data_IF_235046798379
#
_entry.id   IF_235046798379
#
_cell.length_a   1.000
_cell.length_b   1.000
_cell.length_c   1.000
_cell.angle_alpha   90.00
_cell.angle_beta   90.00
_cell.angle_gamma   90.00
#
_symmetry.space_group_name_H-M   'P 1'
#
loop_
_entity.id
_entity.type
_entity.pdbx_description
1 polymer ?
#
# COMPACT_ATOMS: atom_id res chain seq x y z
N UNK A 1 17.25 -3.21 4.49
CA UNK A 1 16.47 -3.11 5.15
C UNK A 1 14.98 -3.64 3.69
N UNK A 2 14.71 -5.11 4.04
CA UNK A 2 13.07 -5.42 3.02
C UNK A 2 12.50 -5.30 3.70
N UNK A 3 11.32 -4.61 2.71
CA UNK A 3 9.92 -3.62 2.86
C UNK A 3 8.86 -4.37 1.71
N UNK A 4 7.78 -4.96 2.51
CA UNK A 4 6.84 -5.30 1.62
C UNK A 4 4.81 -4.59 1.94
N UNK A 5 4.42 -4.16 0.96
CA UNK A 5 3.18 -3.63 1.53
C UNK A 5 2.28 -4.82 0.35
N UNK A 6 1.16 -5.11 1.40
CA UNK A 6 -0.07 -6.27 0.91
C UNK A 6 -0.92 -5.68 1.49
N UNK A 7 -1.98 -5.27 0.22
CA UNK A 7 -3.62 -4.89 0.61
C UNK A 7 -4.05 -6.99 0.86
N UNK A 8 -4.18 -7.00 2.06
CA UNK A 8 -5.07 -8.58 2.15
C UNK A 8 -6.47 -8.66 2.16
N UNK A 9 -7.17 -7.76 2.01
CA UNK A 9 -8.33 -7.80 1.80
C UNK A 9 -9.49 -8.57 2.99
N UNK A 10 -9.31 -8.15 3.87
CA UNK A 10 -9.36 -8.95 5.06
C UNK A 10 -8.20 -9.66 6.15
N UNK A 11 -7.58 -9.90 6.99
CA UNK A 11 -6.17 -10.49 7.35
C UNK A 11 -7.07 -11.95 7.83
N UNK A 12 -8.02 -12.14 8.72
CA UNK A 12 -8.58 -12.86 8.98
C UNK A 12 -8.98 -14.15 7.64
N UNK A 13 -9.50 -13.76 6.74
CA UNK A 13 -9.44 -14.81 5.54
C UNK A 13 -7.90 -14.61 4.81
N UNK A 14 -7.21 -14.00 4.94
CA UNK A 14 -5.54 -14.16 4.26
C UNK A 14 -4.87 -15.14 5.18
N UNK A 15 -5.26 -15.23 6.56
CA UNK A 15 -4.57 -15.75 7.52
C UNK A 15 -5.38 -18.01 7.19
N UNK A 16 -5.94 -17.45 7.10
CA UNK A 16 -6.99 -18.78 6.17
C UNK A 16 -6.39 -19.85 5.09
N UNK A 17 -5.95 -18.76 4.27
CA UNK A 17 -4.86 -19.15 3.31
C UNK A 17 -3.22 -19.44 3.62
N UNK A 18 -3.13 -19.44 4.95
CA UNK A 18 -1.37 -19.74 5.10
C UNK A 18 -0.55 -18.03 5.20
N UNK A 19 -1.29 -16.98 5.12
CA UNK A 19 -0.42 -15.85 5.47
C UNK A 19 0.71 -16.23 6.21
N UNK A 20 0.83 -16.94 7.36
CA UNK A 20 1.48 -16.61 8.30
C UNK A 20 2.47 -17.58 7.65
N UNK A 21 2.51 -18.59 7.24
CA UNK A 21 3.21 -19.54 6.50
C UNK A 21 4.42 -18.56 5.39
N UNK A 22 3.48 -17.89 4.29
CA UNK A 22 3.76 -17.41 3.35
C UNK A 22 5.21 -15.70 3.97
N UNK A 23 4.61 -15.55 5.33
CA UNK A 23 5.60 -14.51 5.82
C UNK A 23 6.78 -15.01 6.37
N UNK A 24 6.46 -16.16 7.12
CA UNK A 24 7.73 -16.66 7.46
C UNK A 24 8.80 -17.08 6.72
N UNK A 25 8.32 -17.45 4.72
CA UNK A 25 9.13 -17.63 3.96
C UNK A 25 9.69 -16.54 3.18
N UNK A 26 8.85 -15.48 3.21
CA UNK A 26 8.87 -13.93 2.72
C UNK A 26 10.04 -13.12 3.30
N UNK A 27 10.02 -13.59 4.66
CA UNK A 27 10.62 -12.87 5.53
C UNK A 27 10.92 -11.29 5.72
N UNK A 28 10.54 -10.47 5.39
CA UNK A 28 10.62 -9.21 5.49
C UNK A 28 10.96 -9.03 6.59
N UNK A 29 11.76 -7.37 7.04
CA UNK A 29 12.03 -6.52 8.08
C UNK A 29 10.36 -5.84 8.56
N UNK A 30 9.55 -5.17 7.23
CA UNK A 30 9.02 -4.40 7.35
C UNK A 30 7.26 -4.86 6.62
N UNK A 31 6.49 -5.39 6.85
CA UNK A 31 5.07 -5.81 6.40
C UNK A 31 4.32 -4.47 6.66
N UNK A 32 3.55 -3.85 5.55
CA UNK A 32 2.90 -3.14 5.69
C UNK A 32 1.18 -3.67 5.30
N UNK A 33 0.90 -3.48 5.77
CA UNK A 33 -1.45 -4.08 5.23
C UNK A 33 -2.02 -3.14 4.81
N UNK A 34 -2.88 -3.28 4.43
CA UNK A 34 -3.93 -2.00 4.01
C UNK A 34 -4.68 -3.36 3.87
N UNK A 35 -6.45 -2.61 4.24
CA UNK A 35 -8.00 -3.77 4.59
C UNK A 35 -7.32 -4.82 5.31
N UNK A 36 -7.02 -4.54 6.42
CA UNK A 36 -6.92 -5.40 7.50
C UNK A 36 -8.55 -6.23 7.72
N UNK A 37 -9.67 -4.81 7.93
CA UNK A 37 -10.91 -5.13 8.13
C UNK A 37 -11.02 -5.95 9.73
N UNK A 38 -10.01 -5.93 10.56
CA UNK A 38 -10.75 -6.25 11.93
C UNK A 38 -9.33 -5.54 12.66
N UNK A 39 -10.08 -5.66 14.02
CA UNK A 39 -9.37 -4.97 15.19
C UNK A 39 -7.89 -6.36 15.76
N UNK A 40 -7.40 -6.03 16.16
CA UNK A 40 -5.84 -7.16 16.33
C UNK A 40 -6.42 -8.39 17.86
N UNK A 41 -7.71 -7.87 18.57
CA UNK A 41 -8.15 -8.57 19.38
C UNK A 41 -9.03 -10.21 18.78
N UNK A 42 -9.13 -9.49 16.99
CA UNK A 42 -10.19 -10.60 16.40
C UNK A 42 -9.03 -11.75 15.55
N UNK A 43 -7.95 -11.36 15.71
CA UNK A 43 -6.62 -12.38 15.30
C UNK A 43 -5.60 -12.57 15.87
N UNK A 44 -5.50 -13.87 15.68
CA UNK A 44 -4.33 -14.38 16.29
C UNK A 44 -2.90 -13.84 15.81
N UNK A 45 -2.73 -12.82 16.70
CA UNK A 45 -1.81 -11.87 16.45
C UNK A 45 -0.36 -12.90 16.88
N UNK A 46 -0.40 -13.43 17.94
CA UNK A 46 0.50 -14.33 18.63
C UNK A 46 1.45 -15.13 17.47
N UNK A 47 0.93 -15.80 16.39
CA UNK A 47 1.27 -16.21 15.46
C UNK A 47 2.45 -14.74 14.48
N UNK A 48 2.15 -14.08 14.59
CA UNK A 48 3.10 -13.24 14.16
C UNK A 48 4.12 -12.80 15.19
N UNK A 49 3.77 -12.47 16.24
CA UNK A 49 4.64 -12.11 17.09
C UNK A 49 6.14 -13.30 17.35
N UNK A 50 5.47 -14.58 17.59
CA UNK A 50 6.43 -15.63 17.30
C UNK A 50 6.97 -15.97 16.24
N UNK A 51 6.89 -14.84 14.53
CA UNK A 51 7.94 -14.54 13.58
C UNK A 51 8.66 -13.46 13.78
N UNK A 52 9.07 -13.01 15.41
CA UNK A 52 9.61 -11.89 15.60
C UNK A 52 8.97 -10.68 15.27
N UNK A 53 7.71 -10.65 15.13
CA UNK A 53 7.00 -8.88 14.45
C UNK A 53 6.57 -8.33 15.86
N UNK A 54 6.79 -7.23 15.76
CA UNK A 54 5.69 -6.16 16.77
C UNK A 54 4.93 -5.40 15.70
N UNK A 55 3.75 -5.53 16.10
CA UNK A 55 2.56 -5.45 16.01
C UNK A 55 1.85 -3.98 16.01
N UNK A 56 1.85 -2.75 15.01
CA UNK A 56 1.69 -1.86 15.14
C UNK A 56 -0.19 -1.63 13.70
N UNK A 57 -0.91 -1.62 14.77
CA UNK A 57 -2.40 -1.95 14.27
C UNK A 57 -3.11 -0.37 14.41
N UNK A 58 -4.27 -0.17 13.20
CA UNK A 58 -5.27 1.24 13.09
C UNK A 58 -6.13 0.61 12.59
N UNK A 59 -7.11 0.59 13.18
CA UNK A 59 -8.49 -0.38 12.40
C UNK A 59 -9.40 1.17 12.32
N UNK A 60 -10.41 0.76 11.53
CA UNK A 60 -11.23 1.85 11.27
C UNK A 60 -12.04 1.58 12.55
N UNK A 61 -12.80 2.83 12.60
CA UNK A 61 -14.58 2.60 13.49
C UNK A 61 -15.13 1.50 13.34
N UNK A 62 -15.67 1.58 11.61
CA UNK A 62 -16.55 0.66 11.22
C UNK A 62 -15.78 -0.69 11.38
N UNK A 63 -16.47 -1.43 11.98
CA UNK A 63 -16.11 -3.04 11.94
C UNK A 63 -16.29 -3.44 10.29
N UNK A 64 -14.96 -4.30 10.59
CA UNK A 64 -14.84 -5.04 9.24
C UNK A 64 -14.79 -4.01 7.56
N UNK A 65 -14.62 -3.15 8.10
CA UNK A 65 -13.89 -2.06 6.92
C UNK A 65 -12.46 -1.53 7.11
N UNK A 66 -11.69 -1.50 5.85
CA UNK A 66 -10.46 -0.45 5.77
C UNK A 66 -9.10 -1.16 6.51
N UNK A 67 -9.10 -0.57 7.28
CA UNK A 67 -8.10 -0.54 8.33
C UNK A 67 -6.64 -1.11 7.86
N UNK A 68 -5.31 -0.59 8.33
CA UNK A 68 -3.99 -0.23 8.44
C UNK A 68 -3.40 -0.89 9.05
N UNK A 69 -2.04 -1.89 8.73
CA UNK A 69 -1.36 -2.30 10.12
C UNK A 69 0.42 -2.18 9.99
N UNK A 70 1.11 -2.13 10.38
CA UNK A 70 2.91 -2.54 9.96
C UNK A 70 3.11 -3.61 11.16
N UNK A 71 4.17 -4.52 10.54
CA UNK A 71 4.21 -5.73 11.18
C UNK A 71 6.25 -5.44 11.30
N UNK A 72 6.64 -4.55 12.20
CA UNK A 72 8.24 -4.93 12.16
C UNK A 72 8.90 -5.60 12.89
N UNK A 73 9.86 -6.41 12.59
CA UNK A 73 11.16 -6.82 13.07
C UNK A 73 12.05 -6.30 13.85
N UNK A 74 12.00 -4.72 13.88
CA UNK A 74 12.75 -3.49 13.95
C UNK A 74 11.84 -2.53 14.49
N UNK A 75 12.15 -2.14 16.16
CA UNK A 75 11.36 -1.78 16.81
C UNK A 75 11.37 -0.34 16.38
N UNK A 76 10.39 0.80 15.77
CA UNK A 76 10.15 2.23 15.84
C UNK A 76 10.80 3.05 17.40
N UNK A 77 11.56 4.34 16.50
CA UNK A 77 11.36 4.65 17.36
C UNK A 77 10.19 5.76 17.96
N UNK A 78 9.19 6.00 16.97
CA UNK A 78 7.97 6.72 17.14
C UNK A 78 6.91 6.23 16.29
N UNK A 79 5.96 5.87 16.68
CA UNK A 79 4.58 5.14 15.92
C UNK A 79 4.16 6.70 15.71
N UNK A 80 3.30 6.74 14.69
CA UNK A 80 2.12 8.00 14.25
C UNK A 80 0.71 7.01 13.62
N UNK A 81 -0.52 7.63 14.08
CA UNK A 81 -1.32 6.80 13.92
C UNK A 81 -2.43 7.73 13.33
N UNK A 82 -2.84 7.62 11.90
CA UNK A 82 -3.50 8.99 11.04
C UNK A 82 -2.93 9.72 10.78
N UNK A 83 -3.49 10.84 10.58
CA UNK A 83 -3.13 12.33 9.59
C UNK A 83 -3.50 13.51 10.10
N UNK A 84 -4.17 12.75 11.62
CA UNK A 84 -4.83 14.44 11.64
C UNK A 84 -6.49 15.09 11.44
N UNK A 85 -6.79 14.34 10.24
CA UNK A 85 -8.03 14.52 9.68
C UNK A 85 -8.63 13.61 9.96
N UNK A 86 -9.99 13.74 10.90
CA UNK A 86 -10.57 13.14 12.07
C UNK A 86 -11.55 11.80 10.87
N UNK A 87 -11.86 12.84 9.52
CA UNK A 87 -12.84 11.84 8.50
C UNK A 87 -11.99 10.75 7.81
N UNK A 88 -10.93 11.22 8.07
CA UNK A 88 -9.68 9.77 7.43
C UNK A 88 -9.44 8.92 8.52
N UNK A 89 -9.20 9.49 9.47
CA UNK A 89 -9.20 8.88 10.90
C UNK A 89 -9.81 7.60 11.30
N UNK A 90 -10.85 8.34 11.23
CA UNK A 90 -12.26 7.31 11.41
C UNK A 90 -12.15 5.96 10.43
N UNK A 91 -11.66 5.82 9.30
CA UNK A 91 -11.16 4.99 8.42
C UNK A 91 -9.83 4.10 8.30
N UNK A 92 -9.05 4.63 9.44
CA UNK A 92 -8.08 3.88 9.52
C UNK A 92 -6.82 3.57 8.51
N UNK A 93 -6.72 4.77 7.64
CA UNK A 93 -6.38 4.81 6.63
C UNK A 93 -4.49 5.25 6.36
N UNK A 94 -4.07 5.61 7.63
CA UNK A 94 -2.64 5.95 7.59
C UNK A 94 -1.96 5.24 8.60
N UNK A 95 -0.80 4.93 9.12
CA UNK A 95 -0.02 4.47 9.98
C UNK A 95 1.41 4.91 9.69
N UNK A 96 2.30 5.30 10.36
CA UNK A 96 4.00 5.40 9.85
C UNK A 96 4.50 5.21 11.02
N UNK A 97 5.45 3.96 10.79
CA UNK A 97 6.94 3.87 11.78
C UNK A 97 8.41 5.38 11.32
N UNK A 98 8.67 5.61 11.96
CA UNK A 98 9.91 6.06 12.23
C UNK A 98 10.92 5.14 13.35
N UNK A 99 11.78 4.88 11.87
CA UNK A 99 13.27 4.39 12.12
C UNK A 99 14.61 4.72 12.25
N UNK A 100 15.67 4.68 12.53
CA UNK A 100 16.90 5.68 12.62
C UNK A 100 16.96 5.89 10.96
N UNK A 101 17.24 5.39 10.14
CA UNK A 101 17.55 6.10 8.71
C UNK A 101 16.04 6.49 7.72
N UNK A 102 15.19 5.75 8.05
CA UNK A 102 13.95 6.35 7.17
C UNK A 102 12.83 6.16 8.14
N UNK A 103 11.72 6.65 7.97
CA UNK A 103 10.29 6.42 7.85
C UNK A 103 9.43 5.87 6.91
N UNK A 104 8.81 4.79 7.03
CA UNK A 104 7.70 3.74 6.38
C UNK A 104 6.18 4.22 7.09
N UNK A 105 5.36 4.24 5.75
CA UNK A 105 4.22 4.37 5.81
C UNK A 105 3.73 3.88 5.52
N UNK A 106 2.21 2.56 6.27
CA UNK A 106 1.30 2.13 5.29
C UNK A 106 0.06 3.00 5.12
N UNK A 107 -0.61 2.63 3.83
CA UNK A 107 -1.46 3.82 3.16
C UNK A 107 -2.59 2.75 2.58
N UNK A 108 -4.03 2.77 3.01
CA UNK A 108 -4.76 2.65 1.91
C UNK A 108 -5.52 3.82 1.38
N UNK A 109 -5.41 3.99 0.11
CA UNK A 109 -6.37 5.31 -0.19
C UNK A 109 -7.51 4.72 -0.93
N UNK A 110 -8.90 5.72 -0.86
CA UNK A 110 -10.04 5.57 -0.85
C UNK A 110 -10.01 5.21 -2.13
N UNK A 111 -10.79 4.13 -2.61
CA UNK A 111 -11.55 3.30 -3.76
C UNK A 111 -13.02 4.41 -4.03
N UNK A 112 -12.86 5.06 -5.32
CA UNK A 112 -14.27 5.55 -5.74
C UNK A 112 -14.69 4.31 -6.53
N UNK A 113 -14.53 3.29 -6.57
CA UNK A 113 -15.79 2.52 -7.41
C UNK A 113 -17.26 2.27 -7.05
N UNK A 114 -17.41 2.78 -5.65
CA UNK A 114 -18.65 2.93 -5.39
C UNK A 114 -19.69 3.65 -5.34
N UNK A 115 -19.73 4.89 -6.16
CA UNK A 115 -20.51 5.80 -6.46
C UNK A 115 -19.79 6.87 -6.54
N UNK A 116 -20.85 8.15 -7.21
CA UNK A 116 -20.23 9.38 -7.85
C UNK A 116 -19.99 9.60 -5.95
N UNK A 117 -20.31 9.87 -4.48
CA UNK A 117 -19.83 10.47 -3.49
C UNK A 117 -18.92 10.10 -3.11
N UNK A 118 -17.72 8.39 -3.36
CA UNK A 118 -16.97 8.09 -2.70
C UNK A 118 -15.88 8.36 -3.78
N UNK A 119 -16.22 8.10 -5.17
CA UNK A 119 -15.30 9.06 -5.97
C UNK A 119 -15.08 11.13 -5.52
N UNK A 120 -15.70 11.55 -5.16
CA UNK A 120 -15.40 12.82 -4.76
C UNK A 120 -15.09 13.15 -3.17
N UNK A 121 -15.17 11.83 -2.79
CA UNK A 121 -14.47 11.80 -1.29
C UNK A 121 -12.95 11.24 -1.56
N UNK A 122 -12.53 10.29 -2.60
CA UNK A 122 -11.15 9.81 -3.12
C UNK A 122 -10.57 11.07 -3.60
N UNK A 123 -10.94 11.96 -4.63
CA UNK A 123 -10.48 13.11 -4.87
C UNK A 123 -10.13 14.14 -4.19
N UNK A 124 -10.96 14.20 -3.12
CA UNK A 124 -10.71 14.97 -1.76
C UNK A 124 -9.77 14.66 -0.95
N UNK A 125 -9.50 13.20 -0.65
CA UNK A 125 -9.19 12.74 0.49
C UNK A 125 -7.26 12.98 -0.74
N UNK A 126 -7.08 12.75 -2.28
CA UNK A 126 -5.79 12.84 -2.69
C UNK A 126 -5.74 14.24 -2.63
N UNK A 127 -5.98 15.23 -2.78
CA UNK A 127 -6.04 16.60 -2.03
C UNK A 127 -5.07 16.75 -0.62
N UNK A 128 -6.01 16.11 0.03
CA UNK A 128 -5.54 17.08 1.92
C UNK A 128 -4.46 15.99 1.24
N UNK A 129 -4.05 14.34 1.47
CA UNK A 129 -3.29 13.81 1.29
C UNK A 129 -1.58 14.14 0.75
N UNK A 130 -1.82 14.68 -0.04
CA UNK A 130 -0.84 15.67 -0.93
C UNK A 130 -0.46 16.84 -0.24
N UNK A 131 -1.20 17.93 0.35
CA UNK A 131 -0.72 18.30 1.68
C UNK A 131 -0.09 18.28 2.69
N UNK A 132 -0.91 16.63 3.46
CA UNK A 132 -0.18 16.29 4.67
C UNK A 132 1.31 15.56 3.94
N UNK A 133 1.39 15.48 2.64
CA UNK A 133 2.86 14.37 3.15
C UNK A 133 3.79 15.85 2.58
N UNK A 134 3.46 16.68 1.72
CA UNK A 134 4.01 17.96 1.90
C UNK A 134 5.08 18.75 2.91
N UNK A 135 3.52 19.02 3.73
CA UNK A 135 4.20 19.59 5.09
C UNK A 135 4.93 18.59 6.38
N UNK A 136 4.74 17.15 6.01
CA UNK A 136 5.47 16.23 5.95
C UNK A 136 7.16 16.01 5.85
N UNK A 137 7.39 16.15 4.64
CA UNK A 137 8.47 15.41 4.03
C UNK A 137 9.11 17.06 4.53
N UNK A 138 9.04 17.89 5.02
CA UNK A 138 9.61 19.57 5.91
C UNK A 138 10.44 18.80 7.03
N UNK A 139 9.86 18.07 7.41
CA UNK A 139 10.32 17.69 8.67
C UNK A 139 10.65 16.00 8.84
N UNK A 140 10.17 15.13 7.97
CA UNK A 140 10.59 14.04 7.80
C UNK A 140 10.78 14.11 6.65
N UNK A 141 11.90 14.07 6.10
CA UNK A 141 12.32 13.77 4.29
C UNK A 141 12.56 12.63 4.25
N UNK A 142 13.27 11.27 4.73
CA UNK A 142 13.57 10.32 4.18
C UNK A 142 12.06 9.21 4.71
N UNK A 143 11.02 9.20 3.98
CA UNK A 143 10.18 8.68 3.86
C UNK A 143 10.01 7.67 2.20
N UNK A 144 9.17 6.42 2.97
CA UNK A 144 8.94 5.27 2.25
C UNK A 144 7.80 5.17 2.45
N UNK A 145 6.65 5.50 1.64
CA UNK A 145 5.18 5.40 1.62
C UNK A 145 4.89 4.69 0.81
N UNK A 146 4.35 3.28 1.25
CA UNK A 146 3.49 2.06 0.91
C UNK A 146 2.26 1.59 1.42
N UNK A 147 1.86 0.95 -0.14
CA UNK A 147 0.60 0.60 0.48
C UNK A 147 -0.75 0.79 -0.91
N UNK A 148 -1.66 0.72 -0.77
CA UNK A 148 -2.93 0.55 -1.74
C UNK A 148 -3.46 2.14 -2.71
N UNK A 149 -2.80 2.46 -3.53
CA UNK A 149 -3.36 3.64 -4.11
C UNK A 149 -4.48 3.51 -4.66
N UNK A 150 -5.38 2.90 -4.65
CA UNK A 150 -6.25 2.69 -5.87
C UNK A 150 -6.64 3.06 -7.20
N UNK A 151 -5.23 3.26 -7.46
CA UNK A 151 -4.89 4.05 -9.31
C UNK A 151 -3.61 3.67 -9.89
N UNK A 152 -3.83 3.12 -10.82
CA UNK A 152 -3.14 2.72 -11.80
C UNK A 152 -2.16 4.50 -12.71
N UNK A 153 -0.83 3.97 -12.50
CA UNK A 153 -0.41 5.70 -12.67
C UNK A 153 -0.53 5.73 -14.49
N UNK A 154 -0.16 5.02 -15.23
CA UNK A 154 0.30 4.91 -16.32
C UNK A 154 0.02 3.85 -17.27
N UNK A 155 -0.85 3.82 -18.42
CA UNK A 155 -1.18 2.76 -19.56
C UNK A 155 -0.79 1.33 -19.51
N UNK A 156 0.88 1.61 -19.17
CA UNK A 156 1.85 0.10 -19.05
C UNK A 156 1.34 -0.52 -17.69
N UNK A 157 0.40 0.27 -16.78
CA UNK A 157 -0.10 -0.09 -15.51
C UNK A 157 -1.44 -0.94 -15.48
N UNK A 158 -2.31 -0.98 -16.39
CA UNK A 158 -3.52 -1.79 -16.47
C UNK A 158 -3.36 -2.15 -17.66
N UNK A 159 -4.16 -3.20 -17.55
CA UNK A 159 -4.98 -4.50 -18.63
C UNK A 159 -6.29 -3.34 -19.57
N UNK A 160 -5.97 -3.14 -20.67
CA UNK A 160 -6.99 -2.41 -21.67
C UNK A 160 -7.11 -0.92 -21.28
N UNK A 161 -6.36 -0.20 -21.24
CA UNK A 161 -6.42 1.17 -20.90
C UNK A 161 -7.20 1.77 -21.42
N UNK A 162 -7.47 1.63 -22.60
CA UNK A 162 -8.81 2.33 -23.76
C UNK A 162 -10.09 1.83 -23.05
N UNK A 163 -10.19 1.17 -22.32
CA UNK A 163 -11.57 0.55 -22.40
C UNK A 163 -11.85 1.04 -20.69
N UNK A 164 -11.13 1.28 -19.84
CA UNK A 164 -10.97 1.87 -18.75
C UNK A 164 -10.46 3.40 -18.46
N UNK A 165 -10.74 4.20 -19.72
CA UNK A 165 -10.23 5.36 -19.73
C UNK A 165 -11.37 6.22 -18.46
N UNK A 166 -12.42 5.73 -18.60
CA UNK A 166 -13.68 6.46 -17.57
C UNK A 166 -13.80 5.61 -16.77
N UNK A 167 -12.87 4.90 -16.25
CA UNK A 167 -13.11 3.73 -15.19
C UNK A 167 -12.26 4.29 -13.64
N UNK A 168 -12.61 4.75 -12.62
CA UNK A 168 -12.76 4.72 -11.20
C UNK A 168 -11.37 3.93 -11.01
N UNK A 169 -9.85 4.62 -10.65
CA UNK A 169 -8.87 3.93 -10.73
C UNK A 169 -7.95 4.37 -11.66
N UNK A 170 -8.15 4.60 -12.87
CA UNK A 170 -7.77 4.87 -14.11
C UNK A 170 -8.26 6.55 -14.74
N UNK A 171 -8.62 7.22 -14.15
CA UNK A 171 -9.72 8.78 -14.23
C UNK A 171 -8.70 9.52 -14.95
N UNK A 172 -8.32 10.47 -15.79
CA UNK A 172 -7.17 11.32 -16.06
C UNK A 172 -6.85 12.15 -14.88
N UNK A 173 -8.07 12.41 -13.94
CA UNK A 173 -7.78 13.20 -13.12
C UNK A 173 -6.93 12.72 -11.68
N UNK A 174 -7.11 11.14 -11.67
CA UNK A 174 -6.76 10.68 -10.72
C UNK A 174 -5.35 9.96 -11.35
N UNK A 175 -4.61 9.80 -12.22
CA UNK A 175 -3.70 9.61 -13.09
C UNK A 175 -3.03 11.11 -13.19
N UNK A 176 -3.39 12.20 -13.59
CA UNK A 176 -3.12 13.28 -13.39
C UNK A 176 -2.32 13.71 -12.10
N UNK A 177 -3.35 13.11 -10.47
CA UNK A 177 -2.83 13.49 -9.50
C UNK A 177 -1.11 12.71 -9.13
N UNK A 178 -1.69 11.48 -9.75
CA UNK A 178 -0.45 10.34 -8.93
C UNK A 178 0.71 11.02 -9.89
N UNK A 179 0.81 11.14 -10.96
CA UNK A 179 1.96 12.05 -11.86
C UNK A 179 2.48 13.08 -11.07
N UNK A 180 2.00 13.80 -10.70
CA UNK A 180 1.97 15.54 -9.58
C UNK A 180 3.04 14.98 -8.32
N UNK A 181 1.85 13.79 -7.93
CA UNK A 181 2.21 13.63 -6.54
C UNK A 181 3.88 12.72 -6.68
N UNK A 182 4.04 11.79 -7.58
CA UNK A 182 5.42 11.57 -7.87
C UNK A 182 6.31 12.28 -8.19
N UNK A 183 5.96 13.40 -8.91
CA UNK A 183 6.99 14.46 -9.34
C UNK A 183 7.54 15.35 -8.29
N UNK A 184 6.61 15.45 -6.97
CA UNK A 184 6.52 16.55 -6.04
C UNK A 184 7.47 15.64 -5.07
N UNK A 185 8.03 14.50 -5.37
CA UNK A 185 10.01 14.11 -4.32
C UNK A 185 9.73 12.97 -4.44
N UNK A 186 9.11 11.41 -5.37
CA UNK A 186 9.35 10.57 -4.80
C UNK A 186 9.47 9.41 -6.30
N UNK A 187 10.28 8.44 -6.16
CA UNK A 187 10.43 7.60 -6.48
C UNK A 187 9.36 5.83 -6.88
N UNK A 188 8.97 5.97 -7.74
CA UNK A 188 8.33 4.24 -7.97
C UNK A 188 9.20 3.04 -8.18
N UNK A 189 9.37 2.54 -7.16
CA UNK A 189 10.72 1.81 -6.81
C UNK A 189 10.18 0.39 -7.76
N UNK A 190 9.54 0.20 -8.20
CA UNK A 190 9.25 -1.16 -8.96
C UNK A 190 9.41 -0.48 -10.53
N UNK A 191 9.17 0.59 -11.27
CA UNK A 191 9.06 1.21 -12.26
C UNK A 191 10.71 2.20 -12.50
N UNK A 192 11.34 2.00 -10.99
CA UNK A 192 12.90 2.08 -11.59
C UNK A 192 13.49 1.10 -11.93
N UNK A 193 13.18 -0.44 -11.81
CA UNK A 193 13.83 -1.45 -12.30
C UNK A 193 13.38 -2.01 -13.42
N UNK A 194 12.12 -1.79 -13.14
CA UNK A 194 11.26 -2.65 -14.38
C UNK A 194 9.70 -1.40 -15.16
N UNK A 195 10.68 -2.00 -16.48
CA UNK A 195 10.09 -1.15 -17.48
C UNK A 195 8.65 -1.97 -17.76
N UNK A 196 9.24 -3.36 -18.24
CA UNK A 196 7.87 -4.88 -18.86
C UNK A 196 6.26 -4.34 -18.49
N UNK A 197 5.92 -4.13 -19.54
CA UNK A 197 4.14 -4.63 -19.41
C UNK A 197 3.39 -5.77 -18.83
N UNK A 198 2.25 -5.69 -18.67
CA UNK A 198 1.45 -6.87 -17.99
C UNK A 198 2.07 -7.23 -16.00
N UNK A 199 2.64 -6.06 -15.92
CA UNK A 199 3.35 -6.20 -14.35
C UNK A 199 2.02 -5.82 -13.75
N UNK A 200 1.46 -6.42 -12.72
CA UNK A 200 0.13 -5.94 -11.84
C UNK A 200 0.44 -6.45 -10.74
N UNK A 201 -0.73 -5.63 -9.86
CA UNK A 201 -0.70 -6.15 -8.87
C UNK A 201 -1.96 -6.29 -8.11
N UNK A 202 -2.93 -6.41 -8.54
CA UNK A 202 -4.55 -6.31 -8.03
C UNK A 202 -5.19 -7.58 -9.41
N UNK A 203 -6.10 -8.17 -9.09
CA UNK A 203 -6.84 -8.62 -10.41
C UNK A 203 -8.70 -8.64 -9.95
N UNK A 204 -9.43 -8.12 -10.67
CA UNK A 204 -10.72 -8.98 -10.17
C UNK A 204 -11.34 -9.93 -9.93
N UNK A 205 -11.33 -10.36 -8.57
CA UNK A 205 -12.35 -12.18 -8.41
C UNK A 205 -13.65 -12.78 -9.77
N UNK A 206 -14.12 -11.66 -10.45
CA UNK A 206 -14.52 -12.21 -11.66
C UNK A 206 -13.85 -12.43 -12.62
N UNK A 207 -14.51 -13.79 -13.34
CA UNK A 207 -14.33 -13.78 -14.41
C UNK A 207 -12.93 -14.99 -14.56
N UNK A 208 -12.26 -15.09 -13.82
CA UNK A 208 -10.86 -15.83 -13.81
C UNK A 208 -10.04 -14.49 -14.12
N UNK A 209 -9.85 -13.46 -13.76
CA UNK A 209 -9.12 -12.31 -14.81
C UNK A 209 -7.62 -12.41 -13.99
N UNK A 210 -7.23 -13.29 -13.10
CA UNK A 210 -5.74 -13.05 -12.52
C UNK A 210 -5.19 -14.25 -13.34
N UNK A 211 -5.81 -15.44 -13.55
CA UNK A 211 -5.80 -16.45 -14.85
C UNK A 211 -5.14 -16.11 -15.84
N UNK A 212 -5.92 -15.34 -16.25
CA UNK A 212 -5.72 -14.04 -17.57
C UNK A 212 -4.49 -13.02 -17.48
N UNK A 213 -4.30 -13.02 -16.39
CA UNK A 213 -3.42 -11.19 -16.50
C UNK A 213 -4.54 -10.13 -16.46
N UNK A 214 -5.45 -10.19 -16.68
CA UNK A 214 -6.65 -8.90 -16.82
C UNK A 214 -6.31 -7.71 -15.54
N UNK A 215 -4.97 -7.54 -14.99
CA UNK A 215 -4.79 -6.76 -13.80
C UNK A 215 -4.35 -5.56 -14.19
N UNK A 216 -4.56 -4.56 -12.60
CA UNK A 216 -4.40 -3.28 -12.38
C UNK A 216 -3.15 -3.60 -11.81
N UNK A 217 -2.11 -2.04 -11.60
CA UNK A 217 -1.06 -1.82 -10.51
C UNK A 217 -1.09 -0.90 -10.02
N UNK A 218 -1.67 -0.95 -8.74
CA UNK A 218 -2.14 -0.31 -8.01
C UNK A 218 -1.40 -0.06 -6.51
N UNK A 219 -0.67 -1.36 -6.09
CA UNK A 219 -0.08 -0.83 -5.24
C UNK A 219 1.17 -0.46 -5.29
N UNK A 220 2.03 0.31 -4.38
CA UNK A 220 3.31 1.10 -5.08
C UNK A 220 3.99 1.00 -3.27
N UNK A 221 5.43 1.05 -3.57
CA UNK A 221 6.63 1.28 -2.86
C UNK A 221 7.03 2.88 -3.10
N UNK A 222 6.36 3.70 -2.68
CA UNK A 222 7.11 5.15 -3.06
C UNK A 222 8.41 5.25 -2.58
N UNK A 223 9.09 6.03 -2.54
CA UNK A 223 10.72 6.20 -1.77
C UNK A 223 11.08 7.64 -2.21
N UNK A 224 11.64 8.67 -1.38
CA UNK A 224 11.82 9.89 -1.41
C UNK A 224 13.14 9.86 -2.17
N UNK A 225 13.30 10.67 -3.18
CA UNK A 225 13.71 10.70 -4.53
C UNK A 225 15.35 11.16 -3.89
N UNK A 226 15.47 11.59 -3.00
CA UNK A 226 17.26 11.65 -2.54
C UNK A 226 17.59 10.08 -2.07
N UNK A 227 16.91 9.41 -1.56
CA UNK A 227 17.15 7.75 -1.22
C UNK A 227 17.11 6.86 -2.38
N UNK A 228 16.60 7.10 -3.54
CA UNK A 228 16.82 6.47 -4.96
C UNK A 228 18.00 5.48 -5.13
N UNK A 229 19.58 6.18 -4.60
CA UNK A 229 20.51 5.69 -4.34
C UNK A 229 20.70 4.94 -4.51
N UNK A 230 19.92 4.06 -2.78
CA UNK A 230 19.69 2.88 -1.57
C UNK A 230 19.02 2.28 -2.28
N UNK A 231 17.96 2.17 -3.30
CA UNK A 231 17.36 1.49 -3.85
C UNK A 231 18.26 -0.13 -4.10
N UNK A 232 17.67 -1.47 -4.08
CA UNK A 232 18.85 -2.15 -4.14
C UNK A 232 17.54 -3.42 -5.46
N UNK A 233 16.25 -3.41 -4.87
CA UNK A 233 15.53 -4.41 -5.91
C UNK A 233 13.94 -4.25 -5.66
N UNK A 234 13.23 -4.14 -6.75
CA UNK A 234 11.87 -4.32 -6.31
C UNK A 234 11.27 -5.15 -6.87
N UNK A 235 10.09 -5.73 -6.85
CA UNK A 235 9.45 -6.73 -7.37
C UNK A 235 8.10 -6.64 -6.80
N UNK A 236 6.66 -7.10 -7.85
CA UNK A 236 6.24 -7.36 -7.71
C UNK A 236 5.55 -8.86 -7.43
N UNK A 237 5.13 -9.65 -6.35
CA UNK A 237 5.33 -11.27 -5.96
C UNK A 237 3.87 -11.95 -6.40
N UNK A 238 3.35 -12.34 -7.81
CA UNK A 238 2.06 -12.35 -7.86
C UNK A 238 1.57 -14.09 -7.63
N UNK A 239 2.79 -14.20 -7.03
CA UNK A 239 2.18 -16.17 -6.61
C UNK A 239 1.96 -15.89 -5.53
N UNK A 240 1.95 -15.15 -4.46
CA UNK A 240 1.25 -14.87 -3.45
C UNK A 240 -0.54 -15.02 -3.38
N UNK A 241 -1.32 -15.86 -2.99
CA UNK A 241 -2.60 -16.02 -3.19
C UNK A 241 -3.54 -15.60 -2.14
N UNK A 242 -3.12 -14.54 -0.89
CA UNK A 242 -3.83 -14.70 -0.14
C UNK A 242 -5.50 -13.47 -0.11
N UNK A 243 -5.15 -12.90 -1.12
CA UNK A 243 -6.12 -11.76 -1.52
C UNK A 243 -6.40 -11.77 -2.93
N UNK A 244 -7.01 -10.40 -3.67
CA UNK A 244 -7.00 -10.78 -4.76
C UNK A 244 -5.93 -8.88 -5.21
N UNK A 245 -5.21 -8.95 -4.64
CA UNK A 245 -3.81 -8.25 -4.12
C UNK A 245 -2.81 -9.07 -4.84
N UNK A 246 -1.54 -8.53 -4.59
CA UNK A 246 -0.36 -9.83 -4.14
C UNK A 246 0.54 -8.46 -3.87
N UNK A 247 1.44 -9.17 -2.90
CA UNK A 247 2.66 -8.31 -1.90
C UNK A 247 3.23 -7.57 -3.20
N UNK A 248 3.99 -6.17 -2.98
CA UNK A 248 5.02 -5.68 -3.49
C UNK A 248 6.25 -5.38 -2.47
N UNK A 249 7.41 -5.91 -2.93
CA UNK A 249 8.58 -6.02 -2.20
C UNK A 249 9.00 -4.64 -3.02
N UNK A 250 10.07 -4.02 -1.71
CA UNK A 250 11.26 -3.16 -1.90
C UNK A 250 12.11 -3.55 -1.07
N UNK A 251 13.87 -3.64 -1.81
CA UNK A 251 15.02 -3.57 -0.90
C UNK A 251 15.58 -2.55 -1.05
N UNK A 252 15.83 -1.73 0.44
CA UNK A 252 16.66 -0.39 0.44
C UNK A 252 18.04 -0.74 1.27
N UNK A 253 18.71 -0.02 1.30
CA UNK A 253 20.57 0.08 1.72
C UNK A 253 20.70 0.90 2.14
N UNK A 254 21.15 1.07 3.65
CA UNK A 254 21.31 2.53 4.39
C UNK A 254 22.60 2.64 4.49
#
# INVERSE_FOLDING_TARGET
MKIITYNVNGIRAAMNKDLVGWLKAANPDVLCLQETKATSDQVDVKAFEALGYHLYWYSAQKKGYSGVAIFSKIKPKHVEYGCGIEKYDFEGRIIRLDFDNCSVMSVYHPSGSSGDDRQAFKMQWLADFQKYIDDLKTKIPNLILCGDYNICHKPIDIHNPKSNANTSGFLPEEREWMEQFIQSGFTDSFRHFNQEPHQYSWWSYRAGSRGKNLGWRIDYNLVANHMEKHLKRAVILPDAMHSDHCPVLVEIDF
#
